data_IF_246310765897
#
_entry.id   IF_246310765897
#
_cell.length_a   1.000
_cell.length_b   1.000
_cell.length_c   1.000
_cell.angle_alpha   90.00
_cell.angle_beta   90.00
_cell.angle_gamma   90.00
#
_symmetry.space_group_name_H-M   'P 1'
#
loop_
_entity.id
_entity.type
_entity.pdbx_description
1 polymer ?
#
# COMPACT_ATOMS: atom_id res chain seq x y z
N UNK A 1 -23.87 -8.39 -23.10
CA UNK A 1 -22.60 -8.03 -23.11
C UNK A 1 -22.90 -6.75 -22.25
N UNK A 2 -23.01 -6.98 -21.18
CA UNK A 2 -23.10 -5.52 -20.09
C UNK A 2 -22.69 -4.22 -20.09
N UNK A 3 -22.57 -3.37 -20.63
CA UNK A 3 -21.86 -1.88 -21.31
C UNK A 3 -21.86 -1.24 -19.54
N UNK A 4 -20.58 -1.00 -19.17
CA UNK A 4 -19.84 -0.13 -18.28
C UNK A 4 -20.61 1.17 -18.84
N UNK A 5 -21.87 1.88 -17.93
CA UNK A 5 -21.67 3.18 -18.16
C UNK A 5 -20.90 4.37 -17.59
N UNK A 6 -20.69 4.93 -18.11
CA UNK A 6 -19.48 6.15 -17.83
C UNK A 6 -20.05 6.93 -16.37
N UNK A 7 -18.73 7.51 -15.58
CA UNK A 7 -19.04 7.72 -14.54
C UNK A 7 -19.05 9.46 -14.69
N UNK A 8 -20.67 9.91 -14.72
CA UNK A 8 -20.95 11.03 -14.01
C UNK A 8 -21.99 10.99 -12.59
N UNK A 9 -22.27 11.78 -11.59
CA UNK A 9 -22.78 11.92 -10.73
C UNK A 9 -22.52 11.73 -9.27
N UNK A 10 -22.25 12.76 -8.24
CA UNK A 10 -22.46 12.79 -6.97
C UNK A 10 -23.10 11.79 -6.31
N UNK A 11 -23.42 10.46 -6.41
CA UNK A 11 -24.11 9.54 -5.57
C UNK A 11 -23.29 7.98 -5.64
N UNK A 12 -22.30 8.08 -6.03
CA UNK A 12 -21.67 6.98 -5.84
C UNK A 12 -20.73 6.44 -4.36
N UNK A 13 -21.41 5.99 -3.39
CA UNK A 13 -20.30 5.64 -2.60
C UNK A 13 -18.81 5.62 -2.36
N UNK A 14 -18.06 6.69 -1.87
CA UNK A 14 -17.32 7.13 -2.13
C UNK A 14 -16.36 5.78 -1.67
N UNK A 15 -15.49 5.56 -2.82
CA UNK A 15 -14.69 3.93 -2.90
C UNK A 15 -13.55 3.71 -1.80
N UNK A 16 -13.33 3.08 -0.91
CA UNK A 16 -11.75 3.14 -0.11
C UNK A 16 -10.82 1.71 -0.40
N UNK A 17 -11.36 0.69 -0.71
CA UNK A 17 -10.21 -0.43 -1.23
C UNK A 17 -11.29 -0.93 -2.52
N UNK A 18 -10.48 -1.93 -3.70
CA UNK A 18 -10.85 -2.00 -4.65
C UNK A 18 -9.49 -3.41 -4.92
N UNK A 19 -10.05 -4.66 -4.87
CA UNK A 19 -9.33 -5.47 -5.43
C UNK A 19 -9.51 -5.64 -6.86
N UNK A 20 -8.21 -5.29 -7.76
CA UNK A 20 -8.58 -5.58 -8.79
C UNK A 20 -8.55 -6.96 -9.38
N UNK A 21 -7.74 -8.05 -8.66
CA UNK A 21 -8.19 -9.67 -9.29
C UNK A 21 -9.29 -9.97 -8.80
N UNK A 22 -10.30 -9.82 -7.48
CA UNK A 22 -11.36 -9.88 -7.17
C UNK A 22 -12.61 -9.39 -7.92
N UNK A 23 -12.73 -8.33 -8.62
CA UNK A 23 -13.53 -7.44 -9.53
C UNK A 23 -14.23 -7.03 -7.85
N UNK A 24 -13.88 -6.66 -6.67
CA UNK A 24 -14.89 -5.54 -5.42
C UNK A 24 -14.02 -4.72 -5.61
N UNK A 25 -15.16 -3.72 -4.84
CA UNK A 25 -14.83 -1.92 -4.23
C UNK A 25 -15.72 -2.71 -3.56
N UNK A 26 -14.46 -1.97 -2.03
CA UNK A 26 -15.31 -1.71 -0.80
C UNK A 26 -15.33 0.15 -0.27
N UNK A 27 -16.90 0.22 0.20
CA UNK A 27 -16.45 1.54 0.18
C UNK A 27 -16.37 2.07 1.24
N UNK A 28 -16.12 3.33 1.42
CA UNK A 28 -16.02 3.43 3.24
C UNK A 28 -17.46 3.81 3.80
N UNK A 29 -18.35 3.46 3.42
CA UNK A 29 -19.61 2.71 4.48
C UNK A 29 -19.15 1.95 5.09
N UNK A 30 -18.91 0.82 3.96
CA UNK A 30 -18.48 -0.95 4.52
C UNK A 30 -17.15 -1.01 5.08
N UNK A 31 -15.81 0.08 5.20
CA UNK A 31 -15.44 -0.15 5.45
C UNK A 31 -15.52 0.41 7.11
N UNK A 32 -16.15 1.73 7.48
CA UNK A 32 -16.70 2.18 8.71
C UNK A 32 -17.68 1.16 9.47
N UNK A 33 -17.99 -0.18 8.63
CA UNK A 33 -18.86 -1.14 9.19
C UNK A 33 -18.02 -1.88 9.83
N UNK A 34 -17.18 -2.84 8.79
CA UNK A 34 -16.20 -3.70 9.03
C UNK A 34 -15.05 -3.18 10.25
N UNK A 35 -14.79 -1.73 10.45
CA UNK A 35 -13.36 -1.37 11.94
C UNK A 35 -14.51 -1.54 12.76
N UNK A 36 -16.05 -1.16 12.71
CA UNK A 36 -16.88 -0.84 13.87
C UNK A 36 -17.43 -2.40 14.37
N UNK A 37 -17.04 -3.63 13.34
CA UNK A 37 -17.21 -4.95 14.05
C UNK A 37 -15.94 -5.39 14.82
N UNK A 38 -14.95 -5.31 14.01
CA UNK A 38 -13.54 -5.37 14.72
C UNK A 38 -13.64 -4.83 16.35
N UNK A 39 -13.89 -3.50 16.13
CA UNK A 39 -13.63 -2.76 17.20
C UNK A 39 -14.67 -3.36 18.45
N UNK A 40 -15.69 -4.06 18.37
CA UNK A 40 -16.83 -4.45 19.20
C UNK A 40 -15.95 -5.83 19.57
N UNK A 41 -15.82 -7.08 18.75
CA UNK A 41 -14.63 -8.01 19.02
C UNK A 41 -13.23 -7.66 19.92
N UNK A 42 -12.53 -6.61 19.48
CA UNK A 42 -11.90 -6.11 20.40
C UNK A 42 -11.76 -6.09 21.79
N UNK A 43 -12.92 -4.68 21.99
CA UNK A 43 -13.95 -4.63 23.18
C UNK A 43 -14.08 -6.00 23.82
N UNK A 44 -15.08 -7.03 23.26
CA UNK A 44 -15.30 -8.36 23.72
C UNK A 44 -14.50 -8.92 24.47
N UNK A 45 -12.95 -9.16 23.79
CA UNK A 45 -11.87 -9.60 24.61
C UNK A 45 -11.16 -8.69 25.24
N UNK A 46 -12.03 -7.42 25.82
CA UNK A 46 -10.96 -6.49 26.76
C UNK A 46 -9.93 -6.21 26.37
N UNK A 47 -9.61 -6.16 24.99
CA UNK A 47 -8.33 -5.39 24.19
C UNK A 47 -8.06 -3.94 25.04
N UNK A 48 -7.62 -3.55 25.48
CA UNK A 48 -7.09 -1.86 25.98
C UNK A 48 -6.42 -1.14 25.00
N UNK A 49 -5.94 0.64 25.54
CA UNK A 49 -5.09 1.01 24.74
C UNK A 49 -3.54 0.41 24.81
N UNK A 50 -2.70 0.25 23.96
CA UNK A 50 -1.50 0.17 23.52
C UNK A 50 -0.84 -1.62 23.67
N UNK A 51 -2.54 -2.30 23.61
CA UNK A 51 -2.18 -3.74 23.61
C UNK A 51 -1.88 -4.60 22.37
N UNK A 52 -1.19 -5.38 22.64
CA UNK A 52 -0.76 -6.14 20.82
C UNK A 52 -1.92 -6.47 19.77
N UNK A 53 -2.05 -5.87 18.84
CA UNK A 53 -2.62 -7.07 18.06
C UNK A 53 -2.43 -8.05 17.18
N UNK A 54 -2.18 -9.27 16.69
CA UNK A 54 -1.78 -10.07 15.84
C UNK A 54 -2.75 -9.70 14.47
N UNK A 55 -2.37 -9.90 13.42
CA UNK A 55 -2.87 -9.93 12.14
C UNK A 55 -2.10 -10.27 11.19
N UNK A 56 -2.47 -11.22 10.19
CA UNK A 56 -1.63 -11.95 9.30
C UNK A 56 -1.88 -11.02 7.82
N UNK A 57 -0.71 -10.52 7.18
CA UNK A 57 -0.31 -10.14 6.45
C UNK A 57 -1.09 -11.09 4.79
N UNK A 58 -2.19 -10.63 5.10
CA UNK A 58 -2.82 -11.32 3.93
C UNK A 58 -3.26 -10.74 2.68
N UNK A 59 -3.86 -11.07 1.45
CA UNK A 59 -4.00 -10.44 -0.02
C UNK A 59 -5.67 -10.07 0.57
N UNK A 60 -5.90 -9.21 1.06
CA UNK A 60 -7.96 -8.94 1.31
C UNK A 60 -8.38 -7.93 1.95
N UNK A 61 -8.74 -7.00 1.20
CA UNK A 61 -9.55 -5.98 1.91
C UNK A 61 -9.86 -5.94 3.36
N UNK A 62 -10.27 -7.14 3.60
CA UNK A 62 -10.34 -7.72 5.55
C UNK A 62 -9.18 -7.32 6.33
N UNK A 63 -7.93 -7.54 5.80
CA UNK A 63 -6.76 -7.01 6.28
C UNK A 63 -6.72 -6.01 6.57
N UNK A 64 -6.77 -5.11 5.40
CA UNK A 64 -6.83 -3.25 5.74
C UNK A 64 -8.00 -2.84 6.65
N UNK A 65 -9.27 -3.48 6.94
CA UNK A 65 -9.88 -3.22 7.91
C UNK A 65 -9.34 -2.91 8.80
N UNK A 66 -9.13 -4.54 9.03
CA UNK A 66 -8.36 -5.46 10.62
C UNK A 66 -7.12 -4.18 10.88
N UNK A 67 -6.09 -3.98 10.32
CA UNK A 67 -5.17 -2.65 10.34
C UNK A 67 -5.90 -1.48 10.74
N UNK A 68 -6.92 -0.96 10.02
CA UNK A 68 -7.30 0.48 10.43
C UNK A 68 -8.62 0.21 11.70
N UNK A 69 -9.02 -0.92 12.20
CA UNK A 69 -9.57 -1.43 13.53
C UNK A 69 -8.82 -0.95 14.25
N UNK A 70 -7.64 -1.85 14.15
CA UNK A 70 -6.91 -1.85 15.60
C UNK A 70 -6.00 -0.60 15.75
N UNK A 71 -5.79 0.02 15.05
CA UNK A 71 -5.31 1.38 15.34
C UNK A 71 -6.48 1.95 15.52
N UNK A 72 -7.40 2.72 14.94
CA UNK A 72 -8.38 3.42 15.71
C UNK A 72 -9.24 3.37 16.61
N UNK A 73 -9.13 1.46 17.03
CA UNK A 73 -9.32 1.25 18.96
C UNK A 73 -8.09 2.08 19.42
N UNK A 74 -7.23 2.50 19.26
CA UNK A 74 -5.99 2.98 19.97
C UNK A 74 -4.92 1.54 20.51
N UNK A 75 -4.92 0.41 19.80
CA UNK A 75 -4.05 -0.57 20.53
C UNK A 75 -2.99 -0.78 18.88
N UNK A 76 -2.08 -1.54 19.28
CA UNK A 76 -0.93 -1.92 18.09
C UNK A 76 -0.98 -2.90 17.56
N UNK A 77 -0.91 -2.91 15.99
CA UNK A 77 -1.20 -3.61 15.12
C UNK A 77 0.18 -4.76 14.54
N UNK A 78 0.52 -6.37 15.41
CA UNK A 78 1.42 -6.93 14.46
C UNK A 78 1.67 -7.44 13.23
N UNK A 79 1.96 -7.04 12.87
CA UNK A 79 2.12 -7.54 11.53
C UNK A 79 2.67 -9.14 11.24
N UNK A 80 1.73 -10.03 11.16
CA UNK A 80 2.89 -11.35 11.23
C UNK A 80 2.26 -11.44 9.54
N UNK A 81 3.62 -12.02 9.07
CA UNK A 81 4.46 -12.23 7.52
C UNK A 81 3.14 -13.40 6.74
N UNK A 82 2.15 -13.65 5.78
CA UNK A 82 1.49 -14.70 5.15
C UNK A 82 1.74 -16.01 4.99
N UNK A 83 3.28 -16.57 4.92
CA UNK A 83 3.97 -17.23 5.12
C UNK A 83 4.94 -17.66 6.41
N UNK A 84 4.80 -16.87 7.19
CA UNK A 84 5.68 -17.20 8.75
C UNK A 84 5.75 -18.72 9.20
N UNK A 85 7.09 -19.42 9.00
CA UNK A 85 7.27 -20.21 9.76
C UNK A 85 7.08 -20.22 11.32
N UNK A 86 6.85 -21.79 11.52
CA UNK A 86 6.75 -21.71 12.76
C UNK A 86 7.77 -21.25 13.66
N UNK A 87 8.80 -20.90 13.77
CA UNK A 87 9.93 -20.41 13.86
C UNK A 87 9.96 -18.88 13.90
N UNK A 88 9.55 -18.53 12.93
CA UNK A 88 9.19 -16.53 12.82
C UNK A 88 7.92 -16.93 13.95
N UNK A 89 6.87 -17.14 13.79
CA UNK A 89 5.56 -17.06 14.83
C UNK A 89 5.93 -17.32 16.36
N UNK A 90 6.75 -18.06 16.34
CA UNK A 90 7.76 -17.93 17.83
C UNK A 90 8.35 -16.85 18.57
N UNK A 91 9.21 -16.45 17.15
CA UNK A 91 10.11 -15.44 17.34
C UNK A 91 9.16 -13.80 17.47
N UNK A 92 8.11 -13.99 16.36
CA UNK A 92 7.50 -12.72 16.49
C UNK A 92 6.00 -12.90 17.92
N UNK A 93 6.08 -13.52 18.22
CA UNK A 93 4.79 -14.13 19.77
C UNK A 93 5.88 -13.43 20.89
N UNK A 94 7.20 -13.99 20.75
CA UNK A 94 8.04 -13.74 21.70
C UNK A 94 8.70 -12.02 21.97
N UNK A 95 9.15 -11.30 20.77
CA UNK A 95 9.05 -10.17 20.78
C UNK A 95 8.03 -9.26 21.12
N UNK A 96 7.01 -9.97 20.44
CA UNK A 96 5.74 -8.42 20.10
C UNK A 96 4.51 -9.05 21.55
N UNK A 97 4.74 -10.45 21.98
CA UNK A 97 3.75 -10.97 23.19
C UNK A 97 2.33 -10.11 22.79
N UNK A 98 1.74 -10.49 21.39
CA UNK A 98 0.50 -9.94 21.26
C UNK A 98 -1.19 -10.52 22.33
N UNK A 99 -1.82 -9.69 22.88
CA UNK A 99 -2.87 -10.10 23.49
C UNK A 99 -3.98 -11.17 23.27
N UNK A 100 -4.18 -11.34 21.96
CA UNK A 100 -5.04 -11.98 20.89
C UNK A 100 -4.42 -11.59 19.19
N UNK A 101 -5.08 -13.00 18.67
CA UNK A 101 -4.53 -12.76 17.44
C UNK A 101 -6.37 -12.66 16.63
N UNK A 102 -6.41 -11.56 15.37
CA UNK A 102 -7.58 -11.60 14.51
C UNK A 102 -7.59 -12.60 12.91
N UNK A 103 -6.80 -13.66 13.21
CA UNK A 103 -6.57 -14.52 11.78
C UNK A 103 -8.15 -15.80 11.69
N UNK A 104 -8.45 -15.65 12.22
CA UNK A 104 -10.07 -16.01 12.53
C UNK A 104 -11.25 -15.52 11.42
N UNK A 105 -11.05 -14.21 11.37
CA UNK A 105 -11.97 -13.10 10.90
C UNK A 105 -11.68 -13.01 9.37
N UNK A 106 -11.57 -13.90 8.70
CA UNK A 106 -11.45 -13.25 6.90
C UNK A 106 -12.34 -13.06 6.58
N UNK A 107 -13.76 -13.46 6.52
CA UNK A 107 -14.89 -13.46 5.74
C UNK A 107 -14.82 -11.86 5.85
N UNK A 108 -15.33 -11.05 4.58
CA UNK A 108 -15.71 -9.73 4.63
C UNK A 108 -17.24 -9.88 4.67
N UNK A 109 -17.83 -10.68 3.94
CA UNK A 109 -19.38 -10.87 4.70
C UNK A 109 -19.74 -11.12 6.38
N UNK A 110 -18.97 -11.92 6.41
CA UNK A 110 -18.97 -12.13 8.08
C UNK A 110 -19.05 -10.71 8.95
N UNK A 111 -17.98 -10.02 8.54
CA UNK A 111 -17.31 -8.52 9.01
C UNK A 111 -18.65 -7.73 8.55
N UNK A 112 -19.46 -7.39 7.73
CA UNK A 112 -20.08 -6.01 6.92
C UNK A 112 -21.72 -7.07 7.38
N UNK A 113 -22.08 -8.10 7.64
CA UNK A 113 -23.35 -8.90 7.93
C UNK A 113 -23.34 -9.12 9.24
N UNK A 114 -22.63 -8.49 9.95
CA UNK A 114 -23.19 -9.19 11.58
C UNK A 114 -23.40 -7.74 12.14
N UNK A 115 -24.58 -8.19 12.39
CA UNK A 115 -25.42 -6.92 12.99
C UNK A 115 -24.66 -6.46 14.54
N UNK A 116 -24.21 -5.07 14.63
CA UNK A 116 -23.73 -4.61 15.52
C UNK A 116 -24.72 -4.14 16.14
N UNK A 117 -25.25 -4.76 17.80
CA UNK A 117 -26.25 -4.66 18.16
C UNK A 117 -26.32 -3.42 18.80
N UNK A 118 -24.75 -2.62 19.78
CA UNK A 118 -24.62 -1.78 20.13
C UNK A 118 -23.43 -0.55 19.45
N UNK A 119 -24.17 0.57 19.58
CA UNK A 119 -23.17 1.53 19.05
C UNK A 119 -21.97 1.29 19.47
N UNK A 120 -20.91 0.91 18.94
CA UNK A 120 -19.71 1.00 19.67
C UNK A 120 -19.57 2.67 19.57
N UNK A 121 -18.63 3.12 20.70
CA UNK A 121 -18.47 4.33 20.89
C UNK A 121 -17.17 4.33 20.16
N UNK A 122 -17.08 5.24 18.89
CA UNK A 122 -15.54 5.35 18.97
C UNK A 122 -14.67 6.41 19.53
N UNK A 123 -14.18 5.72 20.53
CA UNK A 123 -13.32 6.72 21.33
C UNK A 123 -12.02 6.90 20.33
N UNK A 124 -11.75 7.79 19.52
CA UNK A 124 -10.91 8.12 19.20
C UNK A 124 -10.24 8.82 20.02
N UNK A 125 -9.28 6.94 20.59
CA UNK A 125 -8.14 7.76 21.27
C UNK A 125 -7.33 8.83 21.76
N UNK A 126 -6.60 9.57 22.36
CA UNK A 126 -5.62 10.18 22.30
C UNK A 126 -4.24 9.61 21.80
N UNK A 127 -4.03 9.95 21.08
CA UNK A 127 -2.94 9.43 20.50
C UNK A 127 -1.52 10.33 21.16
N UNK A 128 -0.39 9.73 21.95
CA UNK A 128 0.69 10.43 21.40
C UNK A 128 1.80 9.94 20.50
N UNK A 129 2.18 11.67 19.76
CA UNK A 129 3.17 11.43 18.54
C UNK A 129 3.83 10.04 18.95
N UNK A 130 4.72 9.31 20.04
CA UNK A 130 5.64 8.87 20.05
C UNK A 130 5.08 7.29 20.81
N UNK A 131 3.47 7.68 20.48
CA UNK A 131 2.77 5.95 20.90
C UNK A 131 3.36 4.73 19.36
N UNK A 132 3.46 3.72 19.57
CA UNK A 132 3.72 3.39 18.79
C UNK A 132 2.54 2.32 17.93
N UNK A 133 2.21 2.58 16.85
CA UNK A 133 0.99 1.87 15.90
C UNK A 133 0.52 0.59 15.01
N UNK A 134 1.85 0.43 14.83
CA UNK A 134 2.69 -0.81 13.84
C UNK A 134 3.76 -1.86 14.33
N UNK A 135 3.51 -2.90 14.48
CA UNK A 135 4.95 -3.94 14.95
C UNK A 135 5.12 -4.36 13.05
N UNK A 136 5.78 -4.57 12.40
CA UNK A 136 6.04 -4.89 11.41
C UNK A 136 7.62 -6.03 11.37
N UNK A 137 7.40 -7.13 10.79
CA UNK A 137 8.12 -7.62 10.74
C UNK A 137 9.25 -8.41 9.57
N UNK A 138 10.68 -7.79 8.95
CA UNK A 138 11.02 -7.57 8.13
C UNK A 138 12.62 -8.77 7.97
N UNK A 139 13.07 -9.19 6.85
CA UNK A 139 13.90 -10.13 7.10
C UNK A 139 15.60 -9.10 6.11
N UNK A 140 16.30 -9.15 7.14
CA UNK A 140 17.58 -8.62 6.79
C UNK A 140 18.22 -9.41 5.28
N UNK A 141 19.24 -8.88 5.07
CA UNK A 141 20.19 -9.17 4.07
C UNK A 141 20.78 -10.78 4.61
N UNK A 142 20.71 -11.37 5.58
CA UNK A 142 21.10 -12.38 6.16
C UNK A 142 19.82 -13.33 6.19
N UNK A 143 18.74 -12.72 6.07
CA UNK A 143 17.70 -13.59 6.40
C UNK A 143 17.33 -13.85 7.60
N UNK A 144 17.79 -12.76 8.11
CA UNK A 144 17.34 -12.71 9.95
C UNK A 144 15.82 -12.04 10.05
N UNK A 145 14.53 -11.99 10.69
CA UNK A 145 13.37 -11.98 11.00
C UNK A 145 14.00 -10.41 12.56
N UNK A 146 13.26 -9.29 11.82
CA UNK A 146 13.82 -8.10 12.81
C UNK A 146 12.24 -7.51 12.69
N UNK A 147 11.48 -6.78 14.35
CA UNK A 147 10.75 -6.18 14.29
C UNK A 147 11.21 -4.77 14.20
N UNK A 148 10.07 -4.31 13.11
CA UNK A 148 10.08 -2.84 13.01
C UNK A 148 8.81 -2.06 13.18
N UNK A 149 9.07 -1.31 14.31
CA UNK A 149 8.14 -0.41 14.67
C UNK A 149 7.83 0.93 14.06
N UNK A 150 6.70 1.54 13.66
CA UNK A 150 5.89 2.87 13.08
C UNK A 150 5.23 3.35 14.65
N UNK A 151 5.99 4.40 14.64
CA UNK A 151 5.14 5.52 15.59
C UNK A 151 3.80 6.69 14.54
N UNK A 152 3.21 7.22 15.48
CA UNK A 152 2.18 7.95 14.90
C UNK A 152 2.92 9.19 13.83
N UNK A 153 4.13 9.48 15.12
CA UNK A 153 4.12 10.46 13.96
C UNK A 153 4.63 10.51 12.46
N UNK A 154 5.44 9.12 13.00
CA UNK A 154 5.63 8.57 11.14
C UNK A 154 4.83 8.41 10.27
N UNK A 155 3.68 7.95 10.63
CA UNK A 155 2.19 7.84 10.16
C UNK A 155 2.04 8.93 9.38
N UNK A 156 1.55 10.25 10.71
CA UNK A 156 1.35 11.45 10.23
C UNK A 156 2.22 11.97 8.95
N UNK A 157 3.35 12.37 9.09
CA UNK A 157 4.25 12.58 8.58
C UNK A 157 4.38 11.82 6.90
N UNK A 158 3.79 11.13 6.38
CA UNK A 158 3.50 10.40 5.14
C UNK A 158 2.11 10.73 5.18
N UNK A 159 1.11 10.47 5.77
CA UNK A 159 -0.44 11.25 5.99
C UNK A 159 -0.33 12.15 5.02
N UNK A 160 0.86 13.14 5.44
CA UNK A 160 0.71 14.74 4.74
C UNK A 160 1.40 14.93 3.74
N UNK A 161 2.59 13.83 3.90
CA UNK A 161 3.03 14.15 2.77
C UNK A 161 2.49 13.80 0.76
N UNK A 162 1.50 13.09 1.55
CA UNK A 162 0.54 12.56 0.78
C UNK A 162 -0.36 13.34 0.01
N UNK A 163 -1.13 13.76 0.88
CA UNK A 163 -1.71 14.87 0.91
C UNK A 163 -1.44 16.11 0.27
N UNK A 164 -1.01 16.90 0.68
CA UNK A 164 0.45 17.67 0.59
C UNK A 164 0.51 17.94 -1.06
N UNK A 165 1.40 16.83 -1.44
CA UNK A 165 1.62 16.07 -2.99
C UNK A 165 0.00 16.01 -3.62
N UNK A 166 -0.77 15.60 -3.44
CA UNK A 166 -1.94 15.68 -4.03
C UNK A 166 -2.73 17.20 -4.39
N UNK A 167 -2.77 17.51 -2.57
CA UNK A 167 -3.68 18.97 -3.22
C UNK A 167 -3.11 20.20 -3.94
N UNK A 168 -1.96 19.71 -4.39
CA UNK A 168 -1.17 20.80 -5.41
C UNK A 168 -1.68 20.83 -6.49
N UNK A 169 -2.32 19.66 -6.89
CA UNK A 169 -2.99 19.15 -8.34
C UNK A 169 -4.39 19.65 -7.94
N UNK A 170 -5.04 21.12 -8.64
CA UNK A 170 -6.31 21.32 -8.34
C UNK A 170 -6.99 20.74 -8.80
N UNK A 171 -7.49 19.39 -8.53
CA UNK A 171 -8.73 18.07 -9.37
C UNK A 171 -9.20 18.25 -8.25
N UNK A 172 -10.86 18.08 -8.13
CA UNK A 172 -11.87 17.25 -7.69
C UNK A 172 -12.04 15.95 -7.16
N UNK A 173 -11.24 15.28 -8.01
CA UNK A 173 -11.14 13.80 -7.47
C UNK A 173 -10.42 12.99 -6.31
N UNK A 174 -10.75 12.04 -5.80
CA UNK A 174 -10.55 11.14 -4.49
C UNK A 174 -9.08 10.86 -5.17
N UNK A 175 -7.83 11.20 -4.14
CA UNK A 175 -6.60 10.18 -4.23
C UNK A 175 -6.57 9.12 -4.60
N UNK A 176 -5.70 8.41 -5.67
CA UNK A 176 -6.06 7.02 -5.73
C UNK A 176 -4.40 6.35 -5.54
N UNK A 177 -4.34 5.58 -5.18
CA UNK A 177 -3.00 4.86 -4.85
C UNK A 177 -3.12 3.16 -5.34
N UNK A 178 -2.42 2.61 -6.07
CA UNK A 178 -2.34 1.50 -6.46
C UNK A 178 -1.15 0.87 -5.76
N UNK A 179 -1.86 -0.60 -4.97
CA UNK A 179 -0.86 -1.38 -4.33
C UNK A 179 -0.46 -2.83 -5.33
N UNK A 180 0.81 -2.22 -5.80
CA UNK A 180 1.06 -3.26 -6.95
C UNK A 180 1.56 -4.77 -6.80
N UNK A 181 1.82 -5.09 -5.03
CA UNK A 181 2.45 -6.29 -4.66
C UNK A 181 1.97 -6.36 -3.51
N UNK A 182 0.67 -6.83 -2.44
CA UNK A 182 -0.03 -7.17 -1.41
C UNK A 182 1.09 -7.74 -0.90
N UNK A 183 2.14 -8.44 -0.66
CA UNK A 183 2.57 -9.25 -0.28
C UNK A 183 3.71 -8.46 0.35
N UNK A 184 4.23 -7.33 -0.05
CA UNK A 184 5.52 -6.02 0.53
C UNK A 184 4.61 -4.81 0.36
N UNK A 185 3.30 -4.72 0.77
CA UNK A 185 2.92 -3.69 1.26
C UNK A 185 2.94 -3.45 2.15
N UNK A 186 3.74 -2.15 3.02
CA UNK A 186 3.67 -1.52 3.84
C UNK A 186 2.49 -1.01 4.89
N UNK A 187 2.38 -1.69 5.81
CA UNK A 187 1.00 -1.20 6.63
C UNK A 187 0.93 0.36 6.79
N UNK A 188 1.89 0.84 7.35
CA UNK A 188 1.65 2.76 7.30
C UNK A 188 1.14 3.07 5.88
N UNK A 189 1.49 2.79 4.83
CA UNK A 189 1.31 3.47 3.69
C UNK A 189 -0.07 2.94 3.41
N UNK A 190 -0.65 2.18 3.55
CA UNK A 190 -2.22 1.64 3.62
C UNK A 190 -3.20 2.54 4.61
N UNK A 191 -2.45 2.40 5.73
CA UNK A 191 -3.21 3.19 6.84
C UNK A 191 -3.11 4.93 6.82
N UNK A 192 -1.74 5.26 6.12
CA UNK A 192 -1.72 6.80 5.19
C UNK A 192 -2.71 7.29 4.47
N UNK A 193 -2.83 6.14 3.43
CA UNK A 193 -3.90 6.28 2.28
C UNK A 193 -4.97 6.79 3.04
N UNK A 194 -5.67 5.42 3.74
CA UNK A 194 -6.91 5.51 4.38
C UNK A 194 -7.24 6.49 5.12
N UNK A 195 -6.86 7.25 6.16
CA UNK A 195 -6.69 8.65 6.89
C UNK A 195 -7.00 9.48 6.00
N UNK A 196 -6.32 9.74 4.70
CA UNK A 196 -6.28 11.22 3.83
C UNK A 196 -8.07 11.23 2.61
N UNK A 197 -8.46 9.55 3.21
CA UNK A 197 -9.60 9.50 1.90
C UNK A 197 -9.20 8.59 0.85
N UNK A 198 -7.66 8.46 0.91
CA UNK A 198 -7.61 7.81 -0.35
C UNK A 198 -8.64 6.21 -1.25
N UNK A 199 -8.92 6.96 -2.09
CA UNK A 199 -9.04 5.35 -2.92
C UNK A 199 -7.80 4.21 -3.01
N UNK A 200 -7.89 3.11 -2.66
CA UNK A 200 -6.62 2.40 -2.63
C UNK A 200 -7.04 1.13 -3.71
N UNK A 201 -6.38 1.14 -5.06
CA UNK A 201 -6.63 -0.40 -6.03
C UNK A 201 -5.82 -1.45 -5.48
N UNK A 202 -5.68 -2.11 -5.72
CA UNK A 202 -4.88 -3.01 -4.98
C UNK A 202 -4.69 -4.75 -6.07
N UNK A 203 -3.62 -4.29 -6.67
CA UNK A 203 -3.24 -5.49 -7.96
C UNK A 203 -3.27 -7.06 -7.70
N UNK A 204 -3.23 -7.36 -6.20
CA UNK A 204 -3.03 -8.48 -5.87
C UNK A 204 -1.84 -8.98 -5.54
N UNK A 205 -1.12 -10.47 -5.42
CA UNK A 205 -0.69 -11.31 -4.76
C UNK A 205 1.21 -10.98 -5.19
N UNK A 206 0.93 -10.93 -6.63
CA UNK A 206 2.31 -11.06 -7.80
C UNK A 206 1.46 -11.12 -9.03
N UNK A 207 1.51 -9.85 -9.21
CA UNK A 207 1.03 -9.44 -10.26
C UNK A 207 1.86 -9.93 -11.69
N UNK A 208 2.02 -10.41 -12.73
CA UNK A 208 2.48 -10.43 -13.75
C UNK A 208 2.77 -8.66 -14.25
N UNK A 209 3.88 -8.19 -14.87
CA UNK A 209 3.85 -6.86 -15.32
C UNK A 209 3.30 -6.80 -16.65
N UNK A 210 2.40 -7.43 -17.17
CA UNK A 210 1.31 -7.55 -17.84
C UNK A 210 0.34 -6.86 -17.37
N UNK A 211 0.06 -7.88 -15.97
CA UNK A 211 -1.33 -7.07 -15.12
C UNK A 211 -1.25 -5.86 -14.45
N UNK A 212 0.17 -5.30 -13.86
CA UNK A 212 0.15 -4.40 -13.16
C UNK A 212 0.08 -3.23 -14.28
N UNK A 213 0.62 -3.17 -15.53
CA UNK A 213 0.29 -2.29 -16.50
C UNK A 213 -0.81 -2.18 -16.70
N UNK A 214 -1.71 -3.39 -16.88
CA UNK A 214 -3.05 -2.97 -16.99
C UNK A 214 -3.65 -2.44 -16.10
N UNK A 215 -3.56 -2.91 -15.05
CA UNK A 215 -4.43 -1.68 -13.77
C UNK A 215 -3.49 -0.33 -13.63
N UNK A 216 -2.39 -0.46 -14.16
CA UNK A 216 -2.06 1.13 -14.26
C UNK A 216 -2.80 1.94 -15.17
N UNK A 217 -2.55 1.11 -16.40
CA UNK A 217 -3.43 1.92 -17.32
C UNK A 217 -4.72 2.43 -17.14
N UNK A 218 -5.49 1.39 -16.48
CA UNK A 218 -7.00 1.43 -15.66
C UNK A 218 -7.64 2.47 -14.81
N UNK A 219 -6.62 2.52 -14.09
CA UNK A 219 -7.22 3.62 -12.63
C UNK A 219 -5.84 5.08 -13.04
N UNK A 220 -4.95 4.65 -13.69
CA UNK A 220 -4.33 5.86 -13.79
C UNK A 220 -3.73 6.75 -12.19
N UNK A 221 -3.26 5.47 -11.68
CA UNK A 221 -3.04 6.14 -10.19
C UNK A 221 -2.05 8.02 -9.54
N UNK A 222 -2.66 7.66 -8.64
CA UNK A 222 -1.55 9.83 -8.40
C UNK A 222 -0.47 8.97 -7.38
N UNK A 223 -0.28 7.99 -6.97
CA UNK A 223 0.58 7.37 -6.08
C UNK A 223 0.61 5.79 -6.24
N UNK A 224 1.92 5.09 -6.27
CA UNK A 224 2.11 3.78 -6.91
C UNK A 224 3.21 2.92 -5.90
N UNK A 225 2.43 2.09 -4.79
CA UNK A 225 3.43 1.56 -3.77
C UNK A 225 4.14 0.37 -4.28
N UNK A 226 5.38 -0.01 -4.78
CA UNK A 226 5.78 -1.38 -5.54
C UNK A 226 6.79 -1.94 -4.70
N UNK A 227 7.24 -3.01 -4.66
CA UNK A 227 8.15 -4.10 -3.80
C UNK A 227 9.59 -3.55 -4.98
N UNK A 228 10.95 -3.22 -4.40
CA UNK A 228 12.28 -3.44 -5.13
C UNK A 228 12.10 -4.50 -6.06
N UNK A 229 11.91 -6.22 -5.95
CA UNK A 229 12.06 -7.06 -7.43
C UNK A 229 10.85 -6.46 -8.11
N UNK A 230 9.37 -6.02 -8.05
CA UNK A 230 8.59 -5.24 -8.74
C UNK A 230 8.88 -4.67 -9.80
N UNK A 231 9.18 -3.03 -9.19
CA UNK A 231 9.80 -2.23 -9.56
C UNK A 231 11.19 -2.37 -10.81
N UNK A 232 12.01 -3.26 -10.11
CA UNK A 232 13.24 -3.40 -11.25
C UNK A 232 12.57 -4.50 -12.29
N UNK A 233 11.78 -5.61 -11.85
CA UNK A 233 11.47 -6.07 -13.28
C UNK A 233 10.54 -5.45 -14.43
N UNK A 234 9.40 -4.58 -13.70
CA UNK A 234 9.06 -3.70 -14.45
C UNK A 234 10.04 -3.07 -15.19
N UNK A 235 10.97 -2.23 -14.89
CA UNK A 235 12.46 -1.37 -15.53
C UNK A 235 12.87 -1.96 -16.58
N UNK A 236 13.24 -3.32 -16.13
CA UNK A 236 13.99 -3.94 -16.71
C UNK A 236 13.23 -4.60 -17.87
N UNK A 237 12.15 -5.05 -17.81
CA UNK A 237 10.89 -5.92 -19.03
C UNK A 237 10.65 -4.90 -20.02
N UNK A 238 10.15 -3.48 -19.54
CA UNK A 238 9.98 -2.25 -19.92
C UNK A 238 10.64 -1.28 -20.81
N UNK A 239 11.28 -0.51 -20.14
CA UNK A 239 12.46 0.46 -19.96
C UNK A 239 13.64 -0.02 -20.49
N UNK A 240 14.03 -0.69 -19.81
CA UNK A 240 15.49 -1.37 -20.45
C UNK A 240 16.24 -1.60 -21.75
N UNK A 241 14.38 -2.68 -22.10
CA UNK A 241 14.70 -2.79 -24.21
C UNK A 241 14.37 -1.47 -24.90
N UNK A 242 13.68 -0.57 -24.62
CA UNK A 242 13.61 0.56 -25.13
C UNK A 242 15.04 1.93 -25.32
N UNK A 243 15.98 1.34 -23.98
CA UNK A 243 17.08 2.80 -24.21
C UNK A 243 18.35 1.52 -25.08
N UNK A 244 18.65 0.20 -25.32
CA UNK A 244 18.95 -0.61 -26.67
C UNK A 244 18.31 -0.10 -27.51
N UNK A 245 18.83 0.84 -28.69
CA UNK A 245 18.93 0.99 -29.85
C UNK A 245 19.99 -0.27 -30.44
N UNK A 246 19.88 -1.19 -30.90
CA UNK A 246 20.74 -1.73 -31.28
C UNK A 246 21.43 -0.64 -32.36
N UNK A 247 21.37 0.22 -33.48
CA UNK A 247 21.74 0.79 -34.32
C UNK A 247 22.80 1.91 -33.89
N UNK A 248 23.22 2.35 -32.42
CA UNK A 248 23.37 3.59 -31.86
C UNK A 248 24.31 2.61 -30.68
N UNK A 249 25.43 3.06 -31.00
CA UNK A 249 26.46 1.91 -29.53
C UNK A 249 26.53 3.62 -28.62
N UNK A 250 26.20 3.01 -27.43
CA UNK A 250 26.50 4.07 -26.37
C UNK A 250 27.44 5.06 -25.83
N UNK A 251 28.74 4.91 -26.59
CA UNK A 251 29.80 5.68 -26.33
C UNK A 251 29.64 6.56 -27.54
N UNK A 252 29.10 6.48 -28.85
CA UNK A 252 28.99 7.40 -30.06
C UNK A 252 27.77 8.83 -29.52
N UNK A 253 27.59 8.89 -28.31
CA UNK A 253 25.75 9.33 -28.27
C UNK A 253 26.75 11.44 -27.80
N UNK A 254 26.55 12.16 -28.61
CA UNK A 254 26.45 12.86 -28.18
C UNK A 254 25.58 13.59 -26.87
N UNK A 255 26.18 14.91 -25.80
CA UNK A 255 25.74 14.79 -24.55
C UNK A 255 24.30 15.37 -24.37
N UNK A 256 23.70 16.10 -26.20
CA UNK A 256 22.44 16.37 -26.64
C UNK A 256 21.68 14.85 -26.42
N UNK A 257 22.23 14.07 -27.56
CA UNK A 257 21.43 13.18 -28.13
C UNK A 257 21.19 12.14 -26.36
N UNK A 258 21.86 12.05 -26.22
CA UNK A 258 21.78 11.36 -24.03
C UNK A 258 21.04 12.43 -23.46
N UNK A 259 20.98 13.43 -23.52
CA UNK A 259 20.17 13.96 -22.81
C UNK A 259 18.47 14.31 -23.55
N UNK A 260 18.33 13.93 -24.65
CA UNK A 260 16.75 13.55 -25.55
C UNK A 260 16.51 12.05 -25.02
N UNK A 261 16.96 11.50 -25.03
CA UNK A 261 16.95 10.02 -24.45
C UNK A 261 16.56 9.70 -23.58
N UNK A 262 17.09 10.51 -22.33
CA UNK A 262 16.82 10.48 -20.92
C UNK A 262 15.68 11.16 -20.76
N UNK A 263 15.21 12.04 -21.36
CA UNK A 263 13.74 12.96 -21.53
C UNK A 263 13.00 12.06 -22.18
N UNK A 264 12.84 11.73 -23.32
CA UNK A 264 12.23 10.12 -23.84
C UNK A 264 12.04 9.10 -22.98
N UNK A 265 12.98 8.64 -22.36
CA UNK A 265 12.39 7.60 -21.13
C UNK A 265 11.45 7.56 -20.16
N UNK A 266 12.25 8.87 -19.02
CA UNK A 266 11.36 9.47 -18.70
C UNK A 266 9.72 9.17 -18.73
N UNK A 267 9.51 10.23 -19.79
CA UNK A 267 8.51 10.85 -20.44
C UNK A 267 7.54 9.23 -20.72
N UNK A 268 8.04 7.93 -21.28
CA UNK A 268 7.42 6.85 -21.78
C UNK A 268 7.34 5.78 -20.55
N UNK A 269 7.81 5.56 -19.37
CA UNK A 269 7.89 5.55 -18.01
C UNK A 269 6.78 6.17 -17.11
N UNK A 270 6.41 7.12 -17.56
CA UNK A 270 5.76 7.98 -16.80
C UNK A 270 4.49 7.76 -17.53
N UNK A 271 4.58 7.79 -18.45
CA UNK A 271 2.88 6.80 -19.39
C UNK A 271 2.85 6.04 -19.27
N UNK A 272 3.49 4.98 -19.00
CA UNK A 272 3.57 3.05 -18.95
C UNK A 272 2.95 3.10 -17.62
N UNK A 273 2.99 4.08 -16.50
CA UNK A 273 2.69 4.09 -15.16
C UNK A 273 1.45 4.35 -14.44
N UNK A 274 0.82 4.99 -15.97
CA UNK A 274 -0.76 5.55 -16.04
C UNK A 274 -0.81 6.82 -16.25
N UNK A 275 0.56 7.96 -16.43
CA UNK A 275 0.85 8.93 -16.81
C UNK A 275 -0.04 10.03 -15.87
N UNK A 276 -0.05 9.87 -14.62
CA UNK A 276 -1.01 10.83 -13.88
C UNK A 276 -0.09 10.71 -12.41
N UNK A 277 1.05 9.75 -12.46
CA UNK A 277 1.99 9.58 -11.32
C UNK A 277 2.38 10.82 -10.44
N UNK A 278 1.98 10.83 -8.92
CA UNK A 278 3.25 12.18 -8.15
C UNK A 278 4.47 11.58 -7.26
N UNK A 279 3.97 10.59 -7.20
CA UNK A 279 5.03 9.42 -6.37
C UNK A 279 4.63 7.89 -6.65
N UNK A 280 6.09 7.39 -6.50
CA UNK A 280 6.25 6.22 -6.61
C UNK A 280 7.53 5.52 -5.04
N UNK A 281 6.56 5.03 -4.40
CA UNK A 281 6.72 4.20 -3.02
C UNK A 281 7.58 3.06 -3.47
N UNK A 282 8.67 2.52 -2.63
CA UNK A 282 9.37 1.51 -2.94
C UNK A 282 10.13 1.09 -1.89
N UNK A 283 9.30 -0.12 -1.59
CA UNK A 283 9.57 -1.16 -0.16
C UNK A 283 10.42 -2.19 -0.57
N UNK A 284 11.12 -2.68 0.41
CA UNK A 284 11.88 -4.28 0.56
C UNK A 284 13.26 -4.00 0.04
N UNK A 285 13.83 -2.62 0.18
CA UNK A 285 15.49 -2.49 0.42
C UNK A 285 15.63 -1.45 -0.96
N UNK A 286 17.14 -1.85 -1.19
CA UNK A 286 17.44 -1.19 -2.32
C UNK A 286 17.95 -1.48 -3.73
N UNK A 287 17.77 -0.48 -4.53
CA UNK A 287 17.79 -1.37 -6.24
C UNK A 287 19.06 -1.40 -6.61
N UNK A 288 18.89 -2.03 -7.40
CA UNK A 288 20.49 -2.30 -8.32
C UNK A 288 21.29 -1.45 -8.33
N UNK A 289 22.66 -0.89 -8.39
CA UNK A 289 23.22 0.18 -8.29
C UNK A 289 23.10 0.95 -9.84
N UNK A 290 23.07 -0.04 -10.99
CA UNK A 290 22.74 0.31 -12.28
C UNK A 290 21.16 1.08 -12.53
N UNK A 291 20.08 0.32 -11.74
CA UNK A 291 18.81 0.99 -11.86
C UNK A 291 18.94 2.43 -11.25
N UNK A 292 19.31 2.30 -9.85
CA UNK A 292 19.53 3.27 -8.82
C UNK A 292 19.88 4.27 -9.67
N UNK A 293 21.34 4.17 -10.61
CA UNK A 293 22.08 5.70 -11.32
C UNK A 293 20.81 5.72 -12.35
N UNK A 294 20.34 4.89 -13.36
CA UNK A 294 19.41 5.19 -14.36
C UNK A 294 18.09 6.19 -13.57
N UNK A 295 17.60 5.68 -12.60
CA UNK A 295 16.04 6.34 -11.59
C UNK A 295 16.79 7.63 -11.69
N UNK A 296 17.64 8.02 -11.06
CA UNK A 296 18.36 9.05 -10.60
C UNK A 296 18.25 10.14 -11.74
N UNK A 297 18.85 9.78 -13.00
CA UNK A 297 19.23 10.00 -14.00
C UNK A 297 18.01 10.71 -14.64
N UNK A 298 17.16 10.10 -14.96
CA UNK A 298 16.27 10.42 -15.19
C UNK A 298 15.02 11.22 -14.12
N UNK A 299 15.63 11.64 -13.47
CA UNK A 299 14.55 12.21 -11.76
C UNK A 299 13.54 11.17 -11.93
N UNK A 300 13.43 10.17 -11.54
CA UNK A 300 11.88 9.68 -11.45
C UNK A 300 11.80 9.47 -10.13
N UNK A 301 10.29 9.90 -9.92
CA UNK A 301 9.86 10.60 -8.56
C UNK A 301 9.30 9.27 -7.50
N UNK A 302 10.70 8.22 -7.18
CA UNK A 302 10.47 7.62 -6.33
C UNK A 302 11.13 7.79 -5.21
N UNK A 303 10.63 7.15 -4.18
CA UNK A 303 11.29 7.08 -2.93
C UNK A 303 11.14 5.95 -1.76
N UNK A 304 12.52 5.81 -1.58
CA UNK A 304 12.85 3.89 -0.62
C UNK A 304 12.46 4.20 0.77
N UNK A 305 11.44 2.99 1.56
CA UNK A 305 10.85 3.13 2.58
C UNK A 305 11.36 1.95 3.06
#
# INVERSE_FOLDING_TARGET
MKRIKPLNDYETASIALTNYCKGRDLTYNELAVGITHIHHILSTHGVSKNDRVAITNEETEVWAIKLAAIVTYGAVAVIVPNQASNTDKEYINNVSAPVMSLDGYDSLEQLLNTPTRRPVRINIMQFSLDDDIIIDFRRDRCGQLHAVTTKVYEFMQLAETIKTRYSSLRHSRMPLMLLANQNSVDAKEVLAALSIGAHIAMAGSQPSSGTLLKCLKHYRPHFVCLDTSTAERLIRERVLPMLHNPNTPSHMMSSIARRNLMKQARKRMMFALGGCILMVSVTGGRFSPDIETFLQRIDFPYQII
#
